data_IF_162981670258
#
_entry.id   IF_162981670258
#
_cell.length_a   1.000
_cell.length_b   1.000
_cell.length_c   1.000
_cell.angle_alpha   90.00
_cell.angle_beta   90.00
_cell.angle_gamma   90.00
#
_symmetry.space_group_name_H-M   'P 1'
#
loop_
_entity.id
_entity.type
_entity.pdbx_description
1 polymer ?
#
# COMPACT_ATOMS: atom_id res chain seq x y z
N UNK A 1 11.42 16.11 5.96
CA UNK A 1 9.88 15.78 5.72
C UNK A 1 9.91 15.06 4.73
N UNK A 2 8.70 14.10 5.21
CA UNK A 2 8.91 12.36 4.58
C UNK A 2 7.53 12.16 4.04
N UNK A 3 7.15 11.52 3.23
CA UNK A 3 6.35 11.04 2.30
C UNK A 3 5.24 10.68 2.91
N UNK A 4 4.31 10.66 3.06
CA UNK A 4 3.32 9.80 4.14
C UNK A 4 2.13 9.51 2.99
N UNK A 5 1.22 8.09 3.02
CA UNK A 5 0.49 7.78 2.28
C UNK A 5 -0.85 7.75 3.12
N UNK A 6 -1.50 8.79 2.41
CA UNK A 6 -3.30 8.67 2.75
C UNK A 6 -4.28 7.88 1.79
N UNK A 7 -5.78 7.58 2.44
CA UNK A 7 -6.27 6.57 2.04
C UNK A 7 -7.48 6.73 3.45
N UNK A 8 -8.73 6.00 2.76
CA UNK A 8 -9.78 6.72 3.56
C UNK A 8 -10.57 4.93 4.64
N UNK A 9 -9.41 4.50 5.23
CA UNK A 9 -9.34 3.61 6.03
C UNK A 9 -8.91 3.65 7.64
N UNK A 10 -9.24 3.28 8.52
CA UNK A 10 -9.17 3.52 9.58
C UNK A 10 -8.01 1.68 10.37
N UNK A 11 -8.43 1.00 9.33
CA UNK A 11 -7.85 -0.16 10.00
C UNK A 11 -7.36 -1.13 8.05
N UNK A 12 -6.00 -1.76 8.78
CA UNK A 12 -5.72 -2.72 7.37
C UNK A 12 -4.82 -4.23 8.04
N UNK A 13 -5.18 -4.61 6.98
CA UNK A 13 -4.19 -6.48 7.03
C UNK A 13 -2.54 -6.00 6.50
N UNK A 14 -1.73 -6.47 7.78
CA UNK A 14 -0.91 -5.93 7.83
C UNK A 14 0.22 -7.40 7.16
N UNK A 15 0.71 -7.67 6.60
CA UNK A 15 1.56 -8.94 6.52
C UNK A 15 3.37 -8.35 6.20
N UNK A 16 3.40 -8.85 7.25
CA UNK A 16 5.19 -8.81 7.75
C UNK A 16 6.34 -10.02 7.04
N UNK A 17 7.24 -10.05 7.86
CA UNK A 17 8.11 -11.00 8.09
C UNK A 17 7.98 -12.37 8.73
N UNK A 18 6.98 -12.37 9.52
CA UNK A 18 6.01 -13.17 10.15
C UNK A 18 5.27 -14.03 9.45
N UNK A 19 4.88 -13.56 7.86
CA UNK A 19 4.22 -14.59 6.83
C UNK A 19 2.66 -14.74 7.52
N UNK A 20 2.23 -13.66 8.41
CA UNK A 20 0.72 -13.84 8.84
C UNK A 20 -0.05 -12.77 8.57
N UNK A 21 -1.11 -12.81 8.35
CA UNK A 21 -2.14 -11.73 7.89
C UNK A 21 -2.84 -11.54 9.29
N UNK A 22 -2.40 -10.50 9.81
CA UNK A 22 -2.42 -9.55 10.70
C UNK A 22 -3.57 -8.16 10.88
N UNK A 23 -4.23 -8.15 11.41
CA UNK A 23 -5.33 -6.68 11.26
C UNK A 23 -4.93 -5.93 12.34
N UNK A 24 -4.71 -4.45 12.42
CA UNK A 24 -4.14 -3.53 12.30
C UNK A 24 -4.50 -2.11 12.46
N UNK A 25 -4.24 -1.57 13.26
CA UNK A 25 -4.85 -0.02 13.28
C UNK A 25 -4.18 1.21 12.26
N UNK A 26 -4.48 1.52 12.07
CA UNK A 26 -3.90 2.74 10.68
C UNK A 26 -4.67 4.05 11.59
N UNK A 27 -3.50 5.13 11.57
CA UNK A 27 -2.16 5.31 10.90
C UNK A 27 -1.33 4.27 11.80
N UNK A 28 -1.36 4.34 13.45
CA UNK A 28 -0.62 3.36 13.99
C UNK A 28 -0.75 2.16 14.65
N UNK A 29 0.53 1.08 14.39
CA UNK A 29 0.18 -0.01 14.93
C UNK A 29 1.81 -0.03 15.55
N UNK A 30 1.70 -0.95 17.18
CA UNK A 30 3.12 -1.22 17.58
C UNK A 30 3.65 -0.22 18.06
N UNK A 31 3.43 0.97 17.82
CA UNK A 31 3.83 2.52 18.69
C UNK A 31 4.26 2.99 17.35
N UNK A 32 4.22 2.86 15.91
CA UNK A 32 4.61 3.31 14.86
C UNK A 32 3.18 3.55 13.55
N UNK A 33 3.53 4.98 13.15
CA UNK A 33 3.05 5.05 12.33
C UNK A 33 3.30 4.93 11.00
N UNK A 34 2.81 3.56 10.52
CA UNK A 34 3.27 3.17 9.70
C UNK A 34 3.05 3.83 8.39
N UNK A 35 2.14 4.39 7.70
CA UNK A 35 1.67 5.59 6.73
C UNK A 35 2.75 6.65 6.07
N UNK A 36 4.17 6.15 7.30
CA UNK A 36 5.18 7.05 6.57
C UNK A 36 6.00 5.65 6.11
N UNK A 37 6.13 5.28 5.01
CA UNK A 37 7.03 4.26 4.77
C UNK A 37 8.55 4.08 5.37
N UNK A 38 9.58 5.08 5.38
CA UNK A 38 10.70 5.06 6.09
C UNK A 38 10.80 4.82 7.47
N UNK A 39 9.44 4.47 8.66
CA UNK A 39 9.41 4.49 9.69
C UNK A 39 9.80 3.37 10.26
N UNK A 40 9.12 2.43 9.12
CA UNK A 40 9.33 0.95 9.46
C UNK A 40 10.46 0.44 8.97
N UNK A 41 11.21 -0.39 10.07
CA UNK A 41 12.63 -1.25 9.79
C UNK A 41 12.33 -2.17 8.68
N UNK A 42 11.38 -3.21 8.65
CA UNK A 42 11.20 -4.59 7.83
C UNK A 42 10.49 -4.17 6.32
N UNK A 43 10.56 -4.53 5.72
CA UNK A 43 9.75 -4.66 4.22
C UNK A 43 8.14 -5.20 4.23
N UNK A 44 7.04 -4.89 4.23
CA UNK A 44 5.79 -5.04 4.60
C UNK A 44 4.83 -4.80 3.90
N UNK A 45 3.47 -5.55 3.80
CA UNK A 45 2.26 -5.07 2.54
C UNK A 45 1.42 -4.35 4.26
N UNK A 46 0.61 -3.39 3.46
CA UNK A 46 -0.77 -2.96 4.09
C UNK A 46 -1.73 -2.72 3.38
N UNK A 47 -2.38 -4.00 3.49
CA UNK A 47 -4.31 -3.51 2.84
C UNK A 47 -4.98 -3.24 3.37
N UNK A 48 -5.22 -1.67 2.90
CA UNK A 48 -6.15 -1.23 4.08
C UNK A 48 -7.57 -1.32 3.66
N UNK A 49 -8.34 -1.28 4.79
CA UNK A 49 -10.03 -1.92 4.56
C UNK A 49 -10.95 -0.72 4.52
N UNK A 50 -11.08 -0.61 3.48
CA UNK A 50 -11.96 0.74 3.07
C UNK A 50 -13.79 -0.04 3.11
N UNK A 51 -14.23 1.69 3.55
CA UNK A 51 -15.70 1.44 3.80
C UNK A 51 -15.71 1.12 2.67
N UNK A 52 -17.60 0.42 2.77
CA UNK A 52 -17.88 -0.41 1.21
C UNK A 52 -18.20 1.72 0.65
N UNK A 53 -18.65 2.37 1.16
CA UNK A 53 -19.56 4.19 0.97
C UNK A 53 -18.01 4.57 0.61
N UNK A 54 -16.76 4.40 0.59
CA UNK A 54 -15.84 5.26 0.58
C UNK A 54 -15.34 5.77 -0.28
N UNK A 55 -15.23 6.74 -1.46
CA UNK A 55 -14.32 6.79 -2.35
C UNK A 55 -13.02 5.98 -2.59
N UNK A 56 -12.73 5.38 -3.96
CA UNK A 56 -11.47 4.72 -3.72
C UNK A 56 -10.74 5.31 -3.98
N UNK A 57 -9.37 5.45 -3.49
CA UNK A 57 -8.20 6.77 -3.49
C UNK A 57 -7.17 6.16 -2.75
N UNK A 58 -6.03 6.28 -2.46
CA UNK A 58 -4.63 6.65 -2.17
C UNK A 58 -3.93 6.85 -2.61
N UNK A 59 -3.40 7.75 -1.94
CA UNK A 59 -2.28 9.14 -2.03
C UNK A 59 -0.91 8.88 -1.25
N UNK A 60 0.25 9.42 -1.85
CA UNK A 60 1.36 9.29 -1.63
C UNK A 60 2.09 10.85 -1.23
N UNK A 61 1.21 11.69 -0.54
CA UNK A 61 1.88 12.98 -0.54
C UNK A 61 3.31 13.57 0.25
N UNK A 62 4.15 14.57 0.11
CA UNK A 62 4.76 15.41 1.06
C UNK A 62 4.27 16.16 1.88
N UNK A 63 4.77 16.53 2.80
CA UNK A 63 4.52 17.82 3.92
C UNK A 63 4.15 19.26 2.97
N UNK A 64 4.19 19.69 1.95
CA UNK A 64 3.43 20.35 1.10
C UNK A 64 2.06 19.88 0.24
N UNK A 65 1.72 18.52 0.86
CA UNK A 65 0.80 18.26 -0.18
C UNK A 65 1.19 18.18 -1.55
N UNK A 66 2.00 17.61 -1.60
CA UNK A 66 2.26 17.48 -3.44
C UNK A 66 2.93 15.50 -3.66
N UNK A 67 2.43 15.14 -4.56
CA UNK A 67 2.89 13.92 -4.88
C UNK A 67 2.00 13.06 -5.83
N UNK A 68 1.92 11.69 -5.88
CA UNK A 68 0.75 11.01 -6.45
C UNK A 68 -0.49 10.74 -5.58
N UNK A 69 -1.61 10.45 -6.29
CA UNK A 69 -2.55 10.01 -5.88
C UNK A 69 -3.43 9.29 -7.30
N UNK A 70 -3.53 7.98 -6.76
CA UNK A 70 -4.54 7.03 -7.24
C UNK A 70 -5.97 7.11 -7.28
N UNK A 71 -6.96 7.02 -8.07
CA UNK A 71 -7.94 6.81 -7.76
C UNK A 71 -8.75 6.08 -8.93
N UNK A 72 -10.04 5.27 -8.22
CA UNK A 72 -10.27 4.38 -9.55
C UNK A 72 -12.00 4.41 -9.71
N UNK A 73 -12.70 3.69 -10.22
CA UNK A 73 -13.94 2.81 -10.03
C UNK A 73 -14.05 1.95 -8.62
N UNK A 74 -15.14 1.82 -8.13
CA UNK A 74 -15.50 1.22 -7.27
C UNK A 74 -14.78 -0.67 -7.42
N UNK A 75 -14.75 -0.91 -8.97
CA UNK A 75 -14.59 -2.39 -8.86
C UNK A 75 -13.05 -2.80 -8.27
N UNK A 76 -12.22 -1.93 -7.71
CA UNK A 76 -10.79 -1.96 -7.60
C UNK A 76 -11.36 -1.32 -6.30
N UNK A 77 -11.35 -2.53 -5.55
CA UNK A 77 -12.02 -2.22 -4.10
C UNK A 77 -10.45 -2.27 -3.16
N UNK A 78 -9.44 -3.12 -3.91
CA UNK A 78 -7.74 -2.93 -2.87
C UNK A 78 -7.22 -1.57 -2.65
N UNK A 79 -6.91 -1.02 -1.78
CA UNK A 79 -5.92 -0.33 -1.61
C UNK A 79 -4.49 -0.72 -0.40
N UNK A 80 -3.37 -0.70 -1.07
CA UNK A 80 -2.28 -1.08 -1.03
C UNK A 80 -1.14 -0.68 -0.77
N UNK A 81 -0.38 -0.23 0.69
CA UNK A 81 1.16 -0.12 1.03
C UNK A 81 1.81 -1.09 0.38
N UNK A 82 2.95 -1.05 -0.41
CA UNK A 82 4.15 -1.81 0.11
C UNK A 82 5.67 -0.42 0.35
N UNK A 83 6.01 -1.04 1.05
CA UNK A 83 7.42 -0.57 1.94
C UNK A 83 8.47 -1.81 2.03
N UNK A 84 9.50 -1.01 1.77
CA UNK A 84 10.93 -1.81 2.35
C UNK A 84 11.32 -1.57 3.05
N UNK A 85 11.47 -0.01 3.95
CA UNK A 85 11.60 -0.10 5.53
C UNK A 85 13.16 0.55 4.71
N UNK A 86 13.75 0.79 6.34
CA UNK A 86 14.82 1.13 6.28
C UNK A 86 16.18 0.23 6.63
N UNK A 87 15.52 -0.77 7.10
CA UNK A 87 16.72 -1.96 7.22
C UNK A 87 17.83 -2.23 6.06
N UNK A 88 18.79 -3.06 6.51
CA UNK A 88 19.95 -3.63 5.80
C UNK A 88 19.54 -4.12 4.72
N UNK A 89 18.03 -5.42 4.61
CA UNK A 89 17.68 -5.61 3.54
C UNK A 89 16.82 -4.99 2.38
N UNK A 90 15.83 -4.24 3.20
CA UNK A 90 15.42 -3.62 2.16
C UNK A 90 16.05 -2.57 1.47
N UNK A 91 17.21 -1.36 2.04
CA UNK A 91 18.20 -0.81 1.44
C UNK A 91 18.65 -1.73 0.00
N UNK A 92 19.49 -2.72 0.33
CA UNK A 92 20.24 -4.04 -0.71
C UNK A 92 19.07 -3.98 -1.83
N UNK A 93 18.18 -3.91 -1.89
CA UNK A 93 16.91 -4.23 -2.45
C UNK A 93 16.48 -3.75 -3.24
N UNK A 94 16.29 -2.15 -2.81
CA UNK A 94 16.29 -0.69 -3.25
C UNK A 94 17.42 -0.48 -4.90
N UNK A 95 18.74 -0.54 -3.73
CA UNK A 95 19.97 -0.10 -4.78
C UNK A 95 19.88 -1.02 -5.91
N UNK A 96 20.00 -2.09 -5.70
CA UNK A 96 19.66 -3.88 -6.63
C UNK A 96 18.81 -2.88 -7.79
N UNK A 97 17.79 -2.75 -7.47
CA UNK A 97 16.20 -2.37 -8.18
C UNK A 97 16.54 -1.18 -8.84
N UNK A 98 17.01 -0.03 -8.18
CA UNK A 98 17.25 1.26 -8.99
C UNK A 98 18.25 1.81 -9.34
N UNK A 99 19.22 0.90 -8.47
CA UNK A 99 20.63 1.52 -9.08
C UNK A 99 21.66 1.82 -7.76
N UNK A 100 22.58 2.02 -7.56
CA UNK A 100 23.39 2.66 -6.04
C UNK A 100 23.16 4.40 -6.31
N UNK A 101 22.63 4.84 -5.36
CA UNK A 101 22.09 6.31 -5.46
C UNK A 101 21.03 7.23 -5.41
N UNK A 102 20.36 6.05 -6.29
CA UNK A 102 18.78 6.89 -6.63
C UNK A 102 17.58 6.52 -5.81
N UNK A 103 18.22 6.24 -4.26
CA UNK A 103 16.92 6.52 -3.17
C UNK A 103 16.05 5.09 -3.06
N UNK A 104 15.76 5.37 -2.39
CA UNK A 104 14.27 4.21 -2.44
C UNK A 104 12.89 4.73 -2.47
N UNK A 105 12.04 3.47 -2.76
CA UNK A 105 10.76 4.13 -3.00
C UNK A 105 9.70 3.48 -2.57
N UNK A 106 8.48 3.61 -2.03
CA UNK A 106 7.36 2.54 -1.57
C UNK A 106 6.04 2.57 -2.60
N UNK A 107 5.44 1.47 -2.61
CA UNK A 107 4.63 1.34 -3.75
C UNK A 107 2.73 1.37 -3.22
N UNK A 108 2.37 2.68 -3.78
CA UNK A 108 1.26 2.71 -3.83
C UNK A 108 0.37 1.59 -5.21
N UNK A 109 -0.43 0.92 -4.33
CA UNK A 109 -1.30 0.41 -5.67
C UNK A 109 -3.51 -0.01 -5.43
N UNK A 110 -3.58 0.07 -6.53
CA UNK A 110 -5.40 -0.88 -6.24
C UNK A 110 -5.39 -1.85 -7.18
N UNK A 111 -6.69 -2.71 -6.77
CA UNK A 111 -6.87 -3.79 -7.11
C UNK A 111 -8.31 -4.47 -6.85
N UNK A 112 -8.59 -5.34 -7.37
CA UNK A 112 -9.88 -5.94 -7.46
C UNK A 112 -10.03 -7.07 -6.06
N UNK A 113 -9.19 -7.37 -5.68
CA UNK A 113 -8.88 -8.64 -4.57
C UNK A 113 -8.69 -7.25 -3.28
N UNK A 114 -9.05 -8.08 -2.15
CA UNK A 114 -8.63 -6.91 -0.86
C UNK A 114 -7.06 -7.43 -0.52
N UNK A 115 -6.57 -8.22 -0.36
CA UNK A 115 -5.13 -8.81 -0.44
C UNK A 115 -4.79 -9.16 -1.52
N UNK A 116 -3.07 -9.21 -1.75
CA UNK A 116 -2.67 -10.00 -2.92
C UNK A 116 -2.89 -11.64 -2.91
N UNK A 117 -3.07 -12.23 -1.86
CA UNK A 117 -3.12 -13.40 -1.08
C UNK A 117 -4.35 -14.20 -1.85
N UNK A 118 -5.44 -13.03 -2.37
CA UNK A 118 -6.72 -13.98 -2.28
C UNK A 118 -6.64 -14.09 -4.48
N UNK A 119 -7.99 -14.48 -4.98
CA UNK A 119 -7.97 -14.63 -6.13
C UNK A 119 -9.25 -14.17 -6.41
N UNK A 120 -9.57 -13.57 -7.72
CA UNK A 120 -11.21 -13.10 -7.95
C UNK A 120 -11.43 -14.17 -8.94
N UNK A 121 -12.44 -15.24 -8.91
CA UNK A 121 -13.02 -15.84 -10.14
C UNK A 121 -13.56 -14.85 -11.27
N UNK A 122 -12.64 -15.26 -12.44
CA UNK A 122 -13.53 -14.91 -13.55
C UNK A 122 -14.51 -15.88 -14.35
N UNK A 123 -15.57 -16.01 -14.60
CA UNK A 123 -16.07 -17.12 -15.41
C UNK A 123 -16.09 -16.80 -16.68
N UNK A 124 -16.56 -17.83 -17.45
CA UNK A 124 -16.21 -18.31 -18.87
C UNK A 124 -17.00 -17.05 -19.55
N UNK A 125 -16.73 -16.23 -20.40
CA UNK A 125 -17.16 -15.11 -21.34
C UNK A 125 -17.54 -13.92 -19.87
N UNK A 126 -17.34 -13.56 -19.05
CA UNK A 126 -17.60 -12.48 -18.27
C UNK A 126 -16.46 -11.58 -18.45
N UNK A 127 -16.58 -10.44 -17.98
CA UNK A 127 -15.79 -9.43 -18.27
C UNK A 127 -15.58 -8.70 -16.49
N UNK A 128 -14.18 -8.30 -16.43
CA UNK A 128 -14.04 -7.00 -15.54
C UNK A 128 -13.54 -5.69 -16.32
N UNK A 129 -14.39 -4.68 -16.06
CA UNK A 129 -13.56 -3.52 -16.57
C UNK A 129 -13.55 -2.26 -15.14
N UNK A 130 -12.76 -1.58 -15.24
CA UNK A 130 -12.04 -0.28 -14.86
C UNK A 130 -11.74 1.06 -15.01
N UNK A 131 -11.57 2.23 -14.68
CA UNK A 131 -11.19 3.49 -15.14
C UNK A 131 -10.07 3.46 -13.59
N UNK A 132 -8.63 3.63 -13.93
CA UNK A 132 -7.59 4.53 -13.15
C UNK A 132 -7.62 5.51 -13.15
N UNK A 133 -6.84 6.79 -12.61
CA UNK A 133 -6.39 7.91 -12.59
C UNK A 133 -5.10 8.18 -11.74
#
# INVERSE_FOLDING_TARGET
PGTRVLVPAHEAWHFGYDHTLTRVGVPESGGLDHTYPLRSEYPADHFYELPDEARRWIAALDGDGHGLAQTSTDLLRGRKLFRWGHGKGGRRWQEWLNGPGDGGYAEIQAGLARTQLEHVPLEAGAEFSWLES
#
